data_IF_774565494685
#
_entry.id   IF_774565494685
#
_cell.length_a   1.000
_cell.length_b   1.000
_cell.length_c   1.000
_cell.angle_alpha   90.00
_cell.angle_beta   90.00
_cell.angle_gamma   90.00
#
_symmetry.space_group_name_H-M   'P 1'
#
loop_
_entity.id
_entity.type
_entity.pdbx_description
1 polymer ?
#
# COMPACT_ATOMS: atom_id res chain seq x y z
N UNK A 1 -3.78 27.59 -12.00
CA UNK A 1 -5.75 27.43 -11.64
C UNK A 1 -5.34 26.75 -10.27
N UNK A 2 -6.76 26.61 -9.94
CA UNK A 2 -7.10 25.70 -8.78
C UNK A 2 -7.30 24.20 -8.76
N UNK A 3 -6.74 23.31 -10.05
CA UNK A 3 -6.67 22.34 -10.67
C UNK A 3 -6.93 21.69 -11.80
N UNK A 4 -6.89 20.77 -12.60
CA UNK A 4 -7.56 20.75 -14.09
C UNK A 4 -8.84 19.87 -13.89
N UNK A 5 -9.51 20.12 -14.74
CA UNK A 5 -10.94 19.57 -15.28
C UNK A 5 -11.19 18.08 -15.66
N UNK A 6 -10.10 17.77 -15.38
CA UNK A 6 -9.49 15.70 -15.65
C UNK A 6 -8.85 14.87 -14.73
N UNK A 7 -9.11 13.52 -15.28
CA UNK A 7 -8.14 12.18 -13.87
C UNK A 7 -6.57 12.59 -14.15
N UNK A 8 -6.11 12.11 -13.52
CA UNK A 8 -4.56 12.13 -13.80
C UNK A 8 -3.88 11.54 -14.84
N UNK A 9 -4.76 10.45 -15.12
CA UNK A 9 -4.41 9.61 -16.55
C UNK A 9 -4.74 10.34 -17.43
N UNK A 10 -5.57 11.05 -17.74
CA UNK A 10 -5.97 11.74 -18.71
C UNK A 10 -5.44 13.23 -19.16
N UNK A 11 -5.72 14.25 -18.77
CA UNK A 11 -4.97 15.51 -18.63
C UNK A 11 -5.08 16.18 -17.37
N UNK A 12 -5.55 15.50 -16.42
CA UNK A 12 -5.21 15.87 -14.83
C UNK A 12 -3.94 16.02 -14.23
N UNK A 13 -2.73 15.09 -15.06
CA UNK A 13 -1.36 15.52 -14.71
C UNK A 13 -0.61 16.25 -14.44
N UNK A 14 -0.16 17.45 -13.63
CA UNK A 14 0.69 18.69 -13.62
C UNK A 14 1.99 18.24 -13.60
N UNK A 15 3.12 18.72 -13.74
CA UNK A 15 4.74 19.09 -13.92
C UNK A 15 5.05 18.90 -12.04
N UNK A 16 3.93 19.50 -11.08
CA UNK A 16 3.90 19.80 -9.53
C UNK A 16 3.65 18.47 -9.22
N UNK A 17 2.42 17.55 -9.89
CA UNK A 17 2.56 15.92 -9.86
C UNK A 17 3.34 15.02 -9.76
N UNK A 18 4.53 15.19 -11.07
CA UNK A 18 5.78 14.55 -11.37
C UNK A 18 6.58 14.89 -10.06
N UNK A 19 6.50 16.36 -10.04
CA UNK A 19 7.44 16.62 -8.75
C UNK A 19 7.76 15.88 -7.41
N UNK A 20 6.19 16.12 -6.98
CA UNK A 20 5.67 15.26 -6.08
C UNK A 20 6.06 14.03 -5.47
N UNK A 21 5.45 13.25 -6.67
CA UNK A 21 6.25 11.37 -7.05
C UNK A 21 7.75 11.06 -6.99
N UNK A 22 8.30 11.72 -7.68
CA UNK A 22 9.73 11.28 -7.32
C UNK A 22 10.68 11.79 -6.52
N UNK A 23 9.94 13.04 -5.21
CA UNK A 23 10.37 13.46 -4.07
C UNK A 23 9.75 12.24 -2.90
N UNK A 24 8.46 11.68 -2.94
CA UNK A 24 7.88 10.54 -2.11
C UNK A 24 8.60 9.52 -2.75
N UNK A 25 8.83 8.87 -4.01
CA UNK A 25 9.39 7.97 -4.29
C UNK A 25 11.00 7.73 -3.49
N UNK A 26 11.99 9.19 -3.34
CA UNK A 26 12.77 8.87 -2.61
C UNK A 26 12.86 9.10 -1.11
N UNK A 27 11.65 9.32 -0.97
CA UNK A 27 11.21 9.66 0.94
C UNK A 27 11.17 8.13 1.63
N UNK A 28 10.83 7.36 0.61
CA UNK A 28 9.94 5.80 1.25
C UNK A 28 11.16 4.88 0.59
N UNK A 29 12.08 5.61 -0.53
CA UNK A 29 13.15 4.74 -0.61
C UNK A 29 12.63 3.37 -1.61
N UNK A 30 11.80 4.31 -2.66
CA UNK A 30 11.47 3.27 -3.67
C UNK A 30 12.32 3.96 -4.96
N UNK A 31 11.33 3.25 -6.17
CA UNK A 31 11.86 3.49 -7.86
C UNK A 31 10.65 4.57 -8.24
N UNK A 32 9.73 4.45 -7.92
CA UNK A 32 8.10 5.19 -8.51
C UNK A 32 7.51 5.59 -7.64
N UNK A 33 6.59 6.26 -7.43
CA UNK A 33 5.44 6.74 -6.95
C UNK A 33 4.36 7.35 -7.46
N UNK A 34 3.13 7.10 -7.29
CA UNK A 34 1.93 7.41 -8.08
C UNK A 34 0.80 7.95 -6.87
N UNK A 35 0.70 9.54 -7.08
CA UNK A 35 -0.33 10.33 -6.27
C UNK A 35 -2.01 9.85 -6.26
N UNK A 36 -2.96 9.82 -4.89
CA UNK A 36 -3.90 9.54 -5.05
C UNK A 36 -4.83 10.57 -4.16
N UNK A 37 -6.02 11.01 -4.70
CA UNK A 37 -6.84 11.87 -3.98
C UNK A 37 -7.28 12.00 -3.02
N UNK A 38 -6.92 10.48 -2.45
CA UNK A 38 -6.98 10.71 -0.72
C UNK A 38 -5.92 9.39 -0.53
N UNK A 39 -6.07 8.75 0.95
CA UNK A 39 -4.85 7.61 1.31
C UNK A 39 -6.11 6.26 1.11
N UNK A 40 -7.64 6.19 1.32
CA UNK A 40 -8.54 5.65 1.03
C UNK A 40 -8.44 5.24 -0.20
N UNK A 41 -8.52 6.13 -1.36
CA UNK A 41 -8.34 5.50 -2.72
C UNK A 41 -6.92 4.86 -3.18
N UNK A 42 -6.24 5.34 -2.48
CA UNK A 42 -4.88 4.66 -2.82
C UNK A 42 -4.41 3.32 -2.45
N UNK A 43 -5.54 2.84 -1.52
CA UNK A 43 -5.81 1.08 -0.71
C UNK A 43 -6.57 0.53 -1.73
N UNK A 44 -7.91 1.14 -1.87
CA UNK A 44 -8.57 0.65 -2.99
C UNK A 44 -8.45 0.53 -4.57
N UNK A 45 -7.23 1.45 -4.90
CA UNK A 45 -6.52 1.49 -6.40
C UNK A 45 -5.52 0.46 -6.44
N UNK A 46 -4.87 0.21 -5.28
CA UNK A 46 -3.68 -0.39 -5.24
C UNK A 46 -4.59 -1.71 -5.33
N UNK A 47 -4.77 -2.27 -3.86
CA UNK A 47 -4.99 -4.04 -4.01
C UNK A 47 -6.23 -4.11 -4.75
N UNK A 48 -7.27 -3.68 -5.24
CA UNK A 48 -8.31 -4.08 -6.21
C UNK A 48 -7.56 -4.57 -7.76
N UNK A 49 -6.58 -3.22 -7.93
CA UNK A 49 -5.78 -3.49 -9.07
C UNK A 49 -4.91 -4.75 -9.38
N UNK A 50 -4.09 -4.95 -8.45
CA UNK A 50 -2.93 -5.90 -8.18
C UNK A 50 -3.27 -7.49 -7.87
N UNK A 51 -4.65 -7.48 -7.18
CA UNK A 51 -4.99 -9.46 -6.80
C UNK A 51 -5.99 -9.38 -7.81
N UNK A 52 -5.66 -10.53 -8.50
CA UNK A 52 -6.86 -11.10 -9.66
C UNK A 52 -7.54 -12.47 -9.04
N UNK A 53 -8.72 -13.11 -9.94
CA UNK A 53 -9.17 -13.99 -10.03
C UNK A 53 -7.83 -15.60 -9.60
N UNK A 54 -8.23 -16.20 -7.99
CA UNK A 54 -7.53 -17.40 -8.00
C UNK A 54 -6.50 -17.21 -7.45
N UNK A 55 -6.08 -15.50 -7.11
CA UNK A 55 -5.14 -14.95 -6.05
C UNK A 55 -5.51 -14.74 -5.00
N UNK A 56 -4.63 -14.30 -3.85
CA UNK A 56 -5.34 -14.37 -2.28
C UNK A 56 -4.58 -12.87 -2.00
N UNK A 57 -5.58 -12.37 -1.07
CA UNK A 57 -4.98 -11.12 -0.31
C UNK A 57 -4.91 -11.87 1.12
N UNK A 58 -3.82 -11.55 1.98
CA UNK A 58 -4.10 -11.79 3.33
C UNK A 58 -3.60 -10.51 4.25
N UNK A 59 -4.93 -10.24 5.00
CA UNK A 59 -4.63 -8.92 5.91
C UNK A 59 -4.92 -9.25 7.71
N UNK A 60 -4.31 -8.54 8.27
CA UNK A 60 -4.41 -8.35 9.49
C UNK A 60 -6.05 -8.23 9.74
N UNK A 61 -6.42 -8.81 10.97
CA UNK A 61 -7.37 -8.67 11.49
C UNK A 61 -8.55 -7.01 11.84
N UNK A 62 -7.60 -6.47 12.35
CA UNK A 62 -7.57 -5.00 12.46
C UNK A 62 -7.16 -3.80 11.52
N UNK A 63 -6.47 -4.49 10.87
CA UNK A 63 -6.28 -3.72 8.89
C UNK A 63 -7.35 -2.50 8.41
N UNK A 64 -6.93 -1.44 8.20
CA UNK A 64 -7.84 -0.50 8.47
C UNK A 64 -8.87 -0.80 7.38
N UNK A 65 -10.81 0.03 7.03
CA UNK A 65 -11.28 -0.38 6.40
C UNK A 65 -10.78 -0.38 4.91
N UNK A 66 -10.11 0.99 4.60
CA UNK A 66 -9.77 0.74 3.19
C UNK A 66 -8.98 -0.18 2.45
N UNK A 67 -8.74 -0.88 3.29
CA UNK A 67 -7.74 -2.36 2.89
C UNK A 67 -8.73 -3.22 2.82
N UNK A 68 -9.56 -3.20 3.58
CA UNK A 68 -10.57 -4.74 3.61
C UNK A 68 -11.63 -4.21 2.33
N UNK A 69 -11.90 -2.78 2.04
CA UNK A 69 -12.78 -2.73 0.93
C UNK A 69 -11.90 -2.90 -0.41
N UNK A 70 -11.00 -2.59 -0.28
CA UNK A 70 -9.51 -2.80 -1.58
C UNK A 70 -9.75 -4.60 -2.14
N UNK A 71 -9.89 -5.06 -1.08
CA UNK A 71 -10.33 -6.48 -0.83
C UNK A 71 -11.42 -6.62 -1.12
N UNK A 72 -12.05 -6.32 -0.82
CA UNK A 72 -13.66 -6.94 -1.35
C UNK A 72 -14.25 -6.29 -2.66
N UNK A 73 -12.98 -5.25 -3.49
CA UNK A 73 -13.60 -4.86 -4.69
C UNK A 73 -12.31 -5.48 -5.93
N UNK A 74 -11.40 -6.52 -4.75
CA UNK A 74 -10.83 -6.71 -6.09
C UNK A 74 -11.70 -8.28 -6.44
N UNK A 75 -10.57 -9.22 -7.24
CA UNK A 75 -11.48 -10.65 -8.07
C UNK A 75 -10.83 -11.27 -7.17
N UNK A 76 -9.59 -11.18 -5.91
CA UNK A 76 -9.20 -11.90 -5.65
C UNK A 76 -9.43 -12.70 -4.25
N UNK A 77 -8.84 -13.69 -3.29
CA UNK A 77 -9.60 -14.32 -2.45
C UNK A 77 -9.19 -13.30 -0.85
N UNK A 78 -9.89 -12.94 -0.39
CA UNK A 78 -9.49 -12.14 1.31
C UNK A 78 -9.59 -13.22 2.13
N UNK A 79 -8.22 -13.59 2.86
CA UNK A 79 -8.01 -14.39 4.23
C UNK A 79 -7.18 -13.27 5.26
N UNK A 80 -7.93 -13.64 6.12
CA UNK A 80 -7.88 -12.76 7.57
C UNK A 80 -6.55 -13.84 8.59
N UNK A 81 -6.23 -12.96 8.88
CA UNK A 81 -5.37 -13.74 10.33
C UNK A 81 -5.51 -13.12 11.49
N UNK A 82 -5.20 -13.56 12.77
CA UNK A 82 -5.47 -12.70 14.16
C UNK A 82 -4.89 -11.80 13.98
N UNK A 83 -4.66 -10.91 14.82
CA UNK A 83 -3.79 -9.42 14.67
C UNK A 83 -2.81 -9.48 15.65
N UNK A 84 -1.28 -9.53 14.65
CA UNK A 84 -0.03 -9.42 14.94
C UNK A 84 0.49 -11.13 15.40
N UNK A 85 -0.58 -12.22 14.71
CA UNK A 85 -0.14 -13.24 15.26
C UNK A 85 0.33 -14.08 14.05
N UNK A 86 1.46 -14.07 13.82
CA UNK A 86 2.34 -14.91 13.10
C UNK A 86 2.13 -16.33 12.89
N UNK A 87 1.56 -17.22 13.48
CA UNK A 87 1.06 -18.28 13.06
C UNK A 87 -0.35 -18.70 12.65
N UNK A 88 -1.41 -17.27 12.76
CA UNK A 88 -2.26 -17.37 12.18
C UNK A 88 -1.87 -17.11 10.99
N UNK A 89 -0.90 -16.15 10.43
CA UNK A 89 -0.84 -15.64 9.39
C UNK A 89 0.02 -16.84 8.32
N UNK A 90 0.69 -17.72 8.72
CA UNK A 90 0.94 -18.65 8.15
C UNK A 90 0.25 -19.51 7.90
N UNK A 91 -0.77 -19.71 8.53
CA UNK A 91 -2.06 -21.01 7.89
C UNK A 91 -2.99 -20.07 6.84
N UNK A 92 -3.18 -18.73 6.73
CA UNK A 92 -3.38 -18.42 5.80
C UNK A 92 -2.18 -18.36 4.28
N UNK A 93 -1.18 -18.09 4.49
CA UNK A 93 -0.16 -18.45 3.60
C UNK A 93 -0.12 -20.28 2.83
N UNK A 94 -0.48 -20.96 4.07
CA UNK A 94 -0.46 -22.72 3.84
C UNK A 94 -1.44 -22.82 3.08
N UNK A 95 -2.48 -21.99 3.28
CA UNK A 95 -4.02 -22.13 2.23
C UNK A 95 -4.05 -21.88 1.05
N UNK A 96 -3.21 -20.96 0.80
CA UNK A 96 -2.94 -20.08 -0.05
C UNK A 96 -2.25 -21.41 -1.33
N UNK A 97 -1.94 -22.14 -0.52
CA UNK A 97 -1.25 -23.31 -1.40
C UNK A 97 -0.55 -23.29 -3.23
N UNK A 98 0.99 -22.02 -2.44
CA UNK A 98 1.75 -21.75 -3.74
C UNK A 98 0.94 -20.83 -4.53
N UNK A 99 -0.34 -20.50 -4.67
CA UNK A 99 -0.89 -19.12 -5.56
C UNK A 99 -0.26 -18.15 -5.31
N UNK A 100 0.01 -17.16 -5.86
CA UNK A 100 -0.09 -15.86 -5.89
C UNK A 100 -0.70 -15.06 -4.58
N UNK A 101 0.07 -14.75 -3.80
CA UNK A 101 -0.70 -13.69 -2.65
C UNK A 101 0.03 -12.42 -2.42
N UNK A 102 -1.00 -11.57 -1.84
CA UNK A 102 -0.69 -10.36 -1.47
C UNK A 102 -0.71 -10.11 0.29
N UNK A 103 0.17 -9.98 0.68
CA UNK A 103 -0.23 -9.95 2.40
C UNK A 103 0.01 -8.36 2.37
N UNK A 104 -1.46 -7.86 2.92
CA UNK A 104 -1.55 -6.08 3.19
C UNK A 104 -1.65 -6.10 4.73
N UNK A 105 -0.99 -5.26 5.37
CA UNK A 105 -0.70 -4.91 7.09
C UNK A 105 -0.45 -3.60 7.43
N UNK A 106 -0.80 -2.45 8.21
CA UNK A 106 -0.95 -1.44 8.52
C UNK A 106 0.36 -1.69 9.30
N UNK A 107 1.75 -0.65 9.00
CA UNK A 107 2.72 -0.09 9.77
C UNK A 107 2.58 0.15 11.18
N UNK A 108 1.55 0.83 11.18
CA UNK A 108 1.27 1.15 12.69
C UNK A 108 -0.43 0.81 12.73
N UNK A 109 -1.37 0.02 13.81
CA UNK A 109 -2.31 -0.02 14.01
C UNK A 109 -3.28 1.07 14.64
N UNK A 110 -4.10 1.61 13.74
CA UNK A 110 -4.54 3.00 14.14
C UNK A 110 -4.96 2.99 15.47
N UNK A 111 -6.19 2.35 16.49
CA UNK A 111 -6.55 2.08 17.61
C UNK A 111 -6.24 1.57 18.65
N UNK A 112 -4.86 0.74 18.26
CA UNK A 112 -4.23 -0.14 19.25
C UNK A 112 -3.16 0.43 19.64
N UNK A 113 -2.74 1.06 18.46
CA UNK A 113 -0.98 2.18 18.60
C UNK A 113 0.14 1.16 18.33
N UNK A 114 -0.23 -0.14 18.41
CA UNK A 114 1.38 -1.06 18.35
C UNK A 114 1.67 -1.30 16.65
N UNK A 115 3.15 -1.53 16.54
CA UNK A 115 3.41 -1.66 15.33
C UNK A 115 3.45 -3.56 14.64
N UNK A 116 3.13 -3.46 13.52
CA UNK A 116 2.95 -4.86 12.70
C UNK A 116 4.50 -5.42 12.84
N UNK A 117 4.60 -6.94 12.86
CA UNK A 117 5.74 -7.54 13.25
C UNK A 117 6.47 -7.46 11.99
N UNK A 118 6.64 -7.04 11.23
CA UNK A 118 7.11 -6.93 10.05
C UNK A 118 8.23 -7.39 9.56
N UNK A 119 9.31 -8.30 10.56
CA UNK A 119 10.38 -8.82 10.77
C UNK A 119 10.00 -10.29 10.39
N UNK A 120 8.82 -10.83 11.45
CA UNK A 120 8.34 -12.29 10.87
C UNK A 120 7.69 -12.24 9.49
N UNK A 121 6.56 -11.38 9.31
CA UNK A 121 5.80 -11.07 8.23
C UNK A 121 6.69 -11.22 6.88
N UNK A 122 7.48 -10.26 6.90
CA UNK A 122 8.65 -10.45 5.81
C UNK A 122 9.33 -11.89 5.57
N UNK A 123 9.48 -12.28 6.65
CA UNK A 123 10.28 -13.79 6.31
C UNK A 123 9.06 -14.72 5.80
N UNK A 124 8.12 -14.51 6.71
CA UNK A 124 7.10 -15.80 6.06
C UNK A 124 6.09 -15.35 4.69
N UNK A 125 6.94 -14.12 4.15
CA UNK A 125 6.20 -13.67 2.62
C UNK A 125 7.37 -13.82 1.72
N UNK A 126 8.92 -14.08 2.28
CA UNK A 126 9.74 -14.94 1.04
C UNK A 126 9.60 -16.62 1.50
N UNK A 127 9.40 -17.03 2.16
CA UNK A 127 9.30 -18.36 2.65
C UNK A 127 8.48 -18.95 2.08
N UNK A 128 6.98 -18.31 1.65
CA UNK A 128 5.68 -18.60 0.78
C UNK A 128 5.51 -18.03 -0.69
N UNK A 129 6.67 -17.12 -0.96
CA UNK A 129 6.53 -16.37 -2.46
C UNK A 129 5.38 -15.44 -2.34
N UNK A 130 4.96 -14.92 -1.35
CA UNK A 130 4.00 -13.60 -0.98
C UNK A 130 4.48 -12.68 -1.01
N UNK A 131 4.14 -11.54 -1.88
CA UNK A 131 3.99 -10.16 -1.93
C UNK A 131 4.08 -9.39 -0.71
N UNK A 132 4.94 -8.37 -0.41
CA UNK A 132 3.92 -7.73 0.75
C UNK A 132 4.07 -6.21 0.70
N UNK A 133 2.51 -5.79 1.04
CA UNK A 133 2.24 -3.93 1.01
C UNK A 133 2.32 -3.57 2.23
N UNK A 134 2.57 -2.51 2.65
CA UNK A 134 2.94 -1.82 3.96
C UNK A 134 2.05 -0.67 4.08
N UNK A 135 0.76 -0.53 5.05
CA UNK A 135 0.31 0.96 4.53
C UNK A 135 0.77 1.77 6.17
N UNK A 136 2.05 2.59 5.64
CA UNK A 136 2.34 3.58 6.72
C UNK A 136 1.65 4.78 6.82
N UNK A 137 0.29 4.56 6.64
CA UNK A 137 -0.50 6.35 7.22
C UNK A 137 -0.14 6.65 8.49
N UNK A 138 0.30 5.65 9.48
CA UNK A 138 0.31 6.15 10.73
C UNK A 138 1.92 5.98 11.00
N UNK A 139 2.47 5.69 10.48
CA UNK A 139 4.08 5.44 10.43
C UNK A 139 5.24 6.69 9.70
N UNK A 140 4.43 6.68 8.77
CA UNK A 140 4.95 7.95 8.33
C UNK A 140 5.17 9.20 9.19
N UNK A 141 6.26 9.52 8.32
CA UNK A 141 7.00 11.12 9.47
C UNK A 141 7.24 10.58 10.89
N UNK A 142 6.89 9.60 11.75
CA UNK A 142 6.53 8.96 12.58
C UNK A 142 8.27 8.24 13.33
N UNK A 143 8.23 7.06 12.48
CA UNK A 143 9.16 5.51 12.66
C UNK A 143 9.93 6.00 11.49
N UNK A 144 11.19 5.34 11.84
CA UNK A 144 12.43 5.19 10.66
C UNK A 144 13.14 6.46 10.67
N UNK A 145 14.82 6.19 10.34
CA UNK A 145 15.82 7.59 10.37
C UNK A 145 15.14 8.32 9.79
N UNK A 146 14.74 8.50 8.54
CA UNK A 146 14.39 9.63 7.30
C UNK A 146 12.67 9.86 7.77
N UNK A 147 12.19 9.18 9.06
CA UNK A 147 10.90 9.11 9.18
C UNK A 147 10.08 8.51 7.47
N UNK A 148 10.40 7.37 7.05
CA UNK A 148 9.79 6.66 6.02
C UNK A 148 8.77 6.23 6.34
N UNK A 149 8.72 5.52 7.53
CA UNK A 149 7.84 4.31 8.34
C UNK A 149 8.40 3.19 8.44
N UNK A 150 7.14 2.03 9.42
CA UNK A 150 7.79 0.79 9.52
C UNK A 150 8.98 0.39 8.50
N UNK A 151 8.67 0.01 7.47
CA UNK A 151 9.45 -0.34 6.68
C UNK A 151 10.85 -0.16 6.75
N UNK A 152 11.19 0.90 7.03
CA UNK A 152 12.31 1.87 7.00
C UNK A 152 12.80 1.41 8.35
N UNK A 153 11.87 1.59 9.31
CA UNK A 153 12.42 1.43 10.64
C UNK A 153 13.38 0.08 10.96
N UNK A 154 12.29 -1.08 10.67
CA UNK A 154 12.82 -2.63 10.52
C UNK A 154 13.91 -2.96 9.54
N UNK A 155 14.46 -1.89 8.42
CA UNK A 155 15.62 -1.92 7.34
C UNK A 155 15.11 -2.82 6.37
N UNK A 156 13.53 -3.16 6.20
CA UNK A 156 13.13 -3.83 5.35
C UNK A 156 12.22 -2.70 4.13
N UNK A 157 12.86 -2.14 3.92
CA UNK A 157 12.42 -0.88 2.53
C UNK A 157 11.92 -1.70 1.24
N UNK A 158 13.62 -2.49 0.89
CA UNK A 158 13.55 -3.47 -0.08
C UNK A 158 12.69 -4.76 -0.41
N UNK A 159 12.28 -5.10 0.91
CA UNK A 159 11.76 -6.30 0.66
C UNK A 159 10.16 -6.29 1.42
N UNK A 160 9.84 -4.73 0.99
CA UNK A 160 8.55 -4.62 0.65
C UNK A 160 7.93 -4.06 -0.62
N UNK A 161 6.93 -4.71 -1.25
CA UNK A 161 6.74 -4.61 -2.66
C UNK A 161 5.81 -3.51 -2.74
N UNK A 162 4.88 -2.93 -2.23
CA UNK A 162 3.93 -2.01 -2.21
C UNK A 162 4.53 -1.02 -0.62
N UNK A 163 4.32 0.39 -1.00
CA UNK A 163 4.67 1.11 0.33
C UNK A 163 3.11 2.14 -0.02
N UNK A 164 2.66 2.04 0.99
CA UNK A 164 1.30 3.01 0.81
C UNK A 164 1.49 4.02 2.17
N UNK A 165 0.88 5.24 1.78
CA UNK A 165 1.11 6.44 2.30
C UNK A 165 -0.24 7.62 2.40
N UNK A 166 -0.31 8.37 3.42
CA UNK A 166 -0.99 9.04 3.36
C UNK A 166 -0.88 10.42 4.01
N UNK A 167 -1.50 11.69 3.29
CA UNK A 167 -0.84 13.48 3.40
C UNK A 167 -1.70 13.50 4.97
N UNK A 168 -3.02 12.75 5.07
CA UNK A 168 -4.23 13.55 5.86
C UNK A 168 -3.47 12.92 7.55
N UNK A 169 -2.58 13.00 8.12
CA UNK A 169 -1.90 12.73 9.35
C UNK A 169 -0.59 13.48 9.64
N UNK A 170 0.23 13.36 9.24
CA UNK A 170 1.57 13.92 9.56
C UNK A 170 2.15 15.35 8.68
N UNK A 171 1.60 14.89 7.54
CA UNK A 171 1.82 15.97 6.36
C UNK A 171 0.75 16.75 6.15
N UNK A 172 -0.85 16.62 7.18
CA UNK A 172 -1.64 17.71 7.57
C UNK A 172 -2.03 18.06 6.27
N UNK A 173 -2.62 17.18 5.21
CA UNK A 173 -3.23 17.63 3.98
C UNK A 173 -3.84 16.79 3.92
N UNK A 174 -4.44 16.90 2.05
CA UNK A 174 -5.43 15.82 1.29
C UNK A 174 -4.14 15.30 0.62
N UNK A 175 -5.08 13.71 0.41
CA UNK A 175 -4.02 12.98 -0.51
C UNK A 175 -3.66 11.79 -0.18
N UNK A 176 -2.89 10.42 -0.43
CA UNK A 176 -2.48 9.60 -0.85
C UNK A 176 -1.41 9.48 -1.70
N UNK A 177 -0.31 8.12 -1.33
CA UNK A 177 0.02 7.69 -2.36
C UNK A 177 0.30 6.04 -2.78
N UNK A 178 1.10 5.23 -3.45
CA UNK A 178 1.39 3.81 -3.42
C UNK A 178 3.19 4.61 -3.98
N UNK A 179 3.95 4.03 -3.66
CA UNK A 179 5.31 3.40 -3.77
C UNK A 179 5.55 2.56 -4.74
N UNK A 180 6.75 2.14 -4.77
CA UNK A 180 6.73 0.61 -5.72
C UNK A 180 8.14 0.70 -6.68
N UNK A 181 8.72 -0.52 -7.24
CA UNK A 181 9.11 -0.84 -8.73
C UNK A 181 8.45 0.01 -9.75
N UNK A 182 9.47 0.74 -10.60
CA UNK A 182 8.33 1.55 -12.00
C UNK A 182 7.53 0.91 -12.44
N UNK A 183 7.50 -0.80 -13.01
CA UNK A 183 6.89 -1.56 -13.63
C UNK A 183 5.82 -1.61 -12.96
N UNK A 184 5.48 -1.74 -11.33
CA UNK A 184 4.54 -1.89 -10.65
C UNK A 184 3.05 -0.69 -11.00
N UNK A 185 4.28 0.53 -10.73
CA UNK A 185 3.67 1.60 -10.87
C UNK A 185 3.18 2.52 -11.86
N UNK A 186 3.56 1.74 -13.17
CA UNK A 186 2.92 2.31 -14.35
C UNK A 186 1.77 0.87 -14.71
N UNK A 187 1.98 -0.02 -13.98
CA UNK A 187 1.05 -1.03 -14.22
C UNK A 187 -0.30 -0.87 -13.32
N UNK A 188 -0.17 0.06 -12.01
CA UNK A 188 -0.86 0.66 -11.49
C UNK A 188 -1.75 2.29 -12.62
N UNK A 189 -0.81 2.98 -12.79
CA UNK A 189 -1.27 3.84 -13.56
C UNK A 189 -2.23 3.72 -14.89
N UNK A 190 -2.26 2.60 -15.26
CA UNK A 190 -3.05 2.08 -16.32
C UNK A 190 -4.21 0.88 -16.00
N UNK A 191 -3.83 0.42 -14.80
CA UNK A 191 -5.12 -0.52 -14.31
C UNK A 191 -6.12 -0.41 -12.95
N UNK A 192 -5.78 1.08 -12.06
CA UNK A 192 -6.02 1.90 -11.03
C UNK A 192 -7.46 2.28 -11.08
N UNK A 193 -8.82 1.56 -10.85
CA UNK A 193 -9.47 2.97 -11.24
C UNK A 193 -10.13 3.75 -10.41
N UNK A 194 -9.63 3.59 -9.30
CA UNK A 194 -9.55 4.90 -8.12
C UNK A 194 -8.71 6.45 -8.81
N UNK A 195 -7.42 5.85 -9.49
CA UNK A 195 -7.05 6.68 -10.13
C UNK A 195 -7.50 7.45 -11.51
N UNK A 196 -8.07 6.18 -12.35
CA UNK A 196 -8.62 6.49 -13.62
C UNK A 196 -9.79 7.88 -13.77
N UNK A 197 -10.43 7.06 -13.08
CA UNK A 197 -11.82 7.98 -12.85
C UNK A 197 -12.12 8.84 -11.35
N UNK A 198 -11.05 9.24 -11.44
CA UNK A 198 -11.07 10.40 -10.19
C UNK A 198 -9.97 11.39 -10.38
N UNK A 199 -10.30 12.53 -10.34
CA UNK A 199 -9.66 14.03 -10.06
C UNK A 199 -8.46 13.97 -8.57
N UNK A 200 -7.62 14.79 -9.02
CA UNK A 200 -6.51 14.99 -8.12
C UNK A 200 -6.56 16.59 -7.59
N UNK A 201 -6.48 16.78 -6.89
CA UNK A 201 -5.96 18.45 -6.06
C UNK A 201 -4.86 18.57 -7.01
#
# INVERSE_FOLDING_TARGET
GSGCAGSRFLNGTLDIHIELEEKLADLVGKEACLAYPTGYQANLGCISAIVGRGEYIVIDKYDHASIIDGCLLSDGTMLRYNHNDMKSLEKCLIRADGKPALIVVDGIFSMEGDIANLPEISELAERYGANLMVDEAHSLGVLGKRGAGAAEHFGLTEKTDFIMGTFSKTLASVGGFIAADEPLIHYLKHKSRALIFSASL
#
